data_IF_747397617315
#
_entry.id   IF_747397617315
#
_cell.length_a   1.000
_cell.length_b   1.000
_cell.length_c   1.000
_cell.angle_alpha   90.00
_cell.angle_beta   90.00
_cell.angle_gamma   90.00
#
_symmetry.space_group_name_H-M   'P 1'
#
loop_
_entity.id
_entity.type
_entity.pdbx_description
1 polymer ?
#
# COMPACT_ATOMS: atom_id res chain seq x y z
N UNK A 1 31.41 -14.73 1.07
CA UNK A 1 31.99 -15.46 -0.49
C UNK A 1 31.74 -16.53 -0.33
N UNK A 2 32.78 -17.81 0.38
CA UNK A 2 32.62 -18.85 0.52
C UNK A 2 31.26 -19.47 0.89
N UNK A 3 30.60 -18.85 1.96
CA UNK A 3 29.41 -19.61 2.58
C UNK A 3 28.32 -19.79 1.24
N UNK A 4 27.92 -18.54 0.53
CA UNK A 4 27.17 -18.76 -0.70
C UNK A 4 27.49 -19.67 -1.61
N UNK A 5 28.71 -19.75 -1.97
CA UNK A 5 29.28 -20.91 -3.10
C UNK A 5 28.61 -22.04 -2.89
N UNK A 6 28.78 -22.65 -1.60
CA UNK A 6 28.84 -24.24 -0.91
C UNK A 6 27.07 -24.04 -0.95
N UNK A 7 25.83 -22.76 -0.54
CA UNK A 7 24.72 -23.27 -0.59
C UNK A 7 24.57 -23.57 -1.98
N UNK A 8 25.09 -22.83 -2.94
CA UNK A 8 24.30 -22.57 -4.26
C UNK A 8 24.93 -24.53 -4.87
N UNK A 9 26.46 -24.86 -4.44
CA UNK A 9 26.59 -25.94 -4.88
C UNK A 9 25.81 -27.04 -4.51
N UNK A 10 25.05 -26.86 -3.05
CA UNK A 10 24.15 -27.83 -2.67
C UNK A 10 22.51 -28.03 -3.25
N UNK A 11 22.34 -26.60 -3.28
CA UNK A 11 20.90 -26.56 -4.55
C UNK A 11 21.19 -27.09 -5.66
N UNK A 12 22.49 -27.15 -6.67
CA UNK A 12 22.46 -27.40 -7.87
C UNK A 12 22.48 -29.21 -8.09
N UNK A 13 23.18 -29.64 -6.86
CA UNK A 13 23.15 -30.95 -6.39
C UNK A 13 21.73 -31.46 -6.24
N UNK A 14 20.85 -31.08 -5.62
CA UNK A 14 19.64 -31.22 -5.09
C UNK A 14 18.76 -31.85 -6.25
N UNK A 15 19.00 -30.30 -7.32
CA UNK A 15 18.27 -30.71 -8.54
C UNK A 15 18.67 -31.53 -9.44
N UNK A 16 19.90 -31.88 -9.94
CA UNK A 16 20.10 -33.11 -10.30
C UNK A 16 19.62 -34.66 -9.95
N UNK A 17 19.68 -34.53 -8.77
CA UNK A 17 18.83 -36.06 -7.99
C UNK A 17 17.82 -35.74 -8.18
N UNK A 18 16.52 -35.04 -8.21
CA UNK A 18 15.43 -34.36 -8.14
C UNK A 18 15.02 -35.05 -9.83
N UNK A 19 15.61 -34.69 -10.48
CA UNK A 19 15.33 -34.75 -11.62
C UNK A 19 15.72 -36.15 -12.60
N UNK A 20 16.54 -36.57 -12.08
CA UNK A 20 16.86 -38.11 -12.21
C UNK A 20 15.86 -39.14 -11.23
N UNK A 21 15.41 -38.88 -10.50
CA UNK A 21 14.32 -39.25 -9.90
C UNK A 21 13.10 -39.36 -10.51
N UNK A 22 12.53 -38.13 -11.08
CA UNK A 22 11.26 -38.06 -12.08
C UNK A 22 11.28 -38.41 -13.26
N UNK A 23 12.79 -38.53 -14.25
CA UNK A 23 13.14 -39.52 -15.32
C UNK A 23 12.38 -41.31 -15.16
N UNK A 24 13.31 -41.26 -14.24
CA UNK A 24 13.18 -42.72 -13.86
C UNK A 24 11.33 -43.27 -13.33
N UNK A 25 10.74 -42.65 -12.71
CA UNK A 25 9.40 -42.79 -13.02
C UNK A 25 9.06 -42.48 -14.26
N UNK A 26 9.17 -41.51 -15.07
CA UNK A 26 8.67 -41.31 -16.04
C UNK A 26 9.08 -42.80 -17.18
N UNK A 27 9.84 -43.62 -16.90
CA UNK A 27 10.34 -44.56 -17.51
C UNK A 27 9.46 -45.43 -17.34
N UNK A 28 9.10 -46.12 -16.48
CA UNK A 28 8.07 -46.94 -15.54
C UNK A 28 7.01 -46.78 -16.01
N UNK A 29 6.06 -45.61 -15.96
CA UNK A 29 4.62 -45.41 -16.80
C UNK A 29 4.63 -45.27 -18.02
N UNK A 30 6.15 -45.39 -18.87
CA UNK A 30 6.29 -45.45 -20.43
C UNK A 30 6.04 -47.20 -20.52
N UNK A 31 7.09 -47.55 -19.97
CA UNK A 31 6.84 -48.93 -20.15
C UNK A 31 5.61 -49.77 -20.13
N UNK A 32 4.89 -49.43 -18.92
CA UNK A 32 3.18 -49.39 -18.57
C UNK A 32 2.34 -49.38 -19.76
N UNK A 33 2.69 -48.36 -21.26
CA UNK A 33 1.98 -47.71 -21.93
C UNK A 33 1.15 -46.73 -21.38
N UNK A 34 1.59 -45.69 -20.68
CA UNK A 34 0.63 -44.72 -19.90
C UNK A 34 1.73 -43.57 -20.44
N UNK A 35 1.83 -43.47 -21.46
CA UNK A 35 1.83 -42.24 -21.50
C UNK A 35 2.05 -40.65 -21.21
N UNK A 36 0.75 -40.05 -21.07
CA UNK A 36 0.44 -38.74 -20.63
C UNK A 36 0.94 -38.80 -19.19
N UNK A 37 1.25 -39.89 -18.33
CA UNK A 37 1.62 -39.82 -17.41
C UNK A 37 3.46 -39.45 -16.92
N UNK A 38 3.55 -40.25 -18.13
CA UNK A 38 5.14 -40.43 -18.44
C UNK A 38 5.66 -39.25 -19.06
N UNK A 39 5.19 -38.41 -19.98
CA UNK A 39 5.54 -37.20 -20.53
C UNK A 39 5.41 -35.85 -19.27
N UNK A 40 4.29 -36.03 -18.50
CA UNK A 40 4.30 -35.82 -17.58
C UNK A 40 5.57 -35.44 -16.25
N UNK A 41 5.96 -36.54 -16.18
CA UNK A 41 6.79 -36.73 -15.18
C UNK A 41 8.57 -36.80 -16.20
N UNK A 42 8.74 -36.77 -17.29
CA UNK A 42 9.54 -36.21 -18.17
C UNK A 42 9.29 -34.27 -18.24
N UNK A 43 8.33 -34.48 -18.01
CA UNK A 43 8.21 -32.47 -17.83
C UNK A 43 8.47 -32.03 -16.52
N UNK A 44 8.21 -32.72 -15.52
CA UNK A 44 8.58 -32.15 -13.52
C UNK A 44 10.46 -32.74 -14.19
N UNK A 45 11.23 -33.70 -14.65
CA UNK A 45 12.51 -34.13 -14.40
C UNK A 45 13.09 -32.69 -15.49
N UNK A 46 12.64 -32.23 -16.67
CA UNK A 46 13.51 -31.21 -17.48
C UNK A 46 13.16 -29.79 -16.68
N UNK A 47 12.01 -29.67 -15.50
CA UNK A 47 11.61 -28.37 -15.40
C UNK A 47 12.76 -28.29 -13.91
N UNK A 48 13.34 -29.76 -13.35
CA UNK A 48 14.47 -29.35 -12.13
C UNK A 48 15.57 -29.58 -13.17
N UNK A 49 15.79 -30.15 -13.90
CA UNK A 49 16.61 -29.80 -15.15
C UNK A 49 16.59 -29.82 -16.50
N UNK A 50 17.17 -28.72 -17.07
CA UNK A 50 17.14 -28.43 -18.58
C UNK A 50 17.73 -29.26 -19.28
N UNK A 51 19.08 -29.38 -18.55
CA UNK A 51 20.01 -30.32 -19.48
C UNK A 51 19.64 -31.61 -19.71
N UNK A 52 18.70 -32.24 -18.91
CA UNK A 52 18.52 -33.79 -18.86
C UNK A 52 18.31 -34.10 -20.22
N UNK A 53 19.13 -34.93 -20.75
CA UNK A 53 18.94 -35.37 -22.11
C UNK A 53 18.02 -36.51 -22.51
N UNK A 54 17.94 -37.70 -21.60
CA UNK A 54 17.13 -38.81 -21.47
C UNK A 54 15.87 -38.16 -21.03
N UNK A 55 15.62 -37.51 -20.38
CA UNK A 55 14.46 -36.28 -20.20
C UNK A 55 13.66 -35.91 -21.64
N UNK A 56 14.72 -35.31 -22.13
CA UNK A 56 14.20 -34.59 -23.41
C UNK A 56 13.41 -35.64 -24.24
N UNK A 57 14.82 -36.39 -24.23
CA UNK A 57 14.29 -37.74 -25.37
C UNK A 57 12.90 -38.33 -25.31
N UNK A 58 12.63 -38.55 -24.10
CA UNK A 58 11.33 -39.16 -23.29
C UNK A 58 10.12 -38.47 -23.51
N UNK A 59 10.16 -36.92 -23.46
CA UNK A 59 9.55 -36.03 -23.39
C UNK A 59 9.35 -35.82 -24.42
N UNK A 60 9.90 -35.41 -25.79
CA UNK A 60 9.54 -35.41 -27.01
C UNK A 60 8.76 -36.94 -27.37
N UNK A 61 8.85 -38.09 -27.23
CA UNK A 61 8.05 -39.43 -27.06
C UNK A 61 7.06 -39.55 -26.96
N UNK A 62 6.85 -39.57 -25.93
CA UNK A 62 5.45 -39.59 -25.04
C UNK A 62 4.81 -38.20 -25.10
N UNK A 63 5.59 -37.07 -25.47
CA UNK A 63 4.55 -36.34 -25.97
C UNK A 63 4.09 -36.01 -27.38
N UNK A 64 4.46 -36.73 -28.11
CA UNK A 64 4.14 -37.26 -29.64
C UNK A 64 2.55 -37.89 -29.32
N UNK A 65 2.52 -39.15 -28.27
CA UNK A 65 1.55 -39.91 -28.65
C UNK A 65 0.55 -39.12 -27.58
N UNK A 66 0.83 -38.42 -26.47
CA UNK A 66 -0.02 -37.74 -26.13
C UNK A 66 -0.94 -36.44 -27.08
N UNK A 67 -0.03 -35.80 -27.92
CA UNK A 67 -0.04 -35.06 -29.01
C UNK A 67 -1.71 -35.90 -30.23
N UNK A 68 -0.81 -36.98 -29.90
CA UNK A 68 -1.62 -37.73 -31.42
C UNK A 68 -3.14 -38.06 -30.45
N UNK A 69 -3.09 -38.53 -29.16
CA UNK A 69 -3.94 -39.02 -28.60
C UNK A 69 -5.02 -37.45 -28.44
N UNK A 70 -4.63 -36.69 -28.37
CA UNK A 70 -5.37 -34.80 -28.47
C UNK A 70 -5.73 -34.53 -30.15
N UNK A 71 -5.43 -34.86 -30.77
CA UNK A 71 -5.39 -34.69 -32.58
C UNK A 71 -6.87 -35.73 -32.69
N UNK A 72 -6.45 -37.15 -32.24
CA UNK A 72 -7.59 -37.81 -32.47
C UNK A 72 -8.95 -37.56 -32.50
N UNK A 73 -9.23 -37.22 -30.94
CA UNK A 73 -10.26 -36.34 -30.36
C UNK A 73 -10.98 -35.09 -31.02
N UNK A 74 -9.79 -34.32 -30.87
CA UNK A 74 -10.15 -33.37 -32.33
C UNK A 74 -10.99 -33.64 -33.50
N UNK A 75 -10.02 -34.70 -34.52
CA UNK A 75 -10.60 -35.07 -35.70
C UNK A 75 -11.84 -35.86 -35.15
N UNK A 76 -12.14 -36.42 -34.38
CA UNK A 76 -13.30 -37.10 -33.80
C UNK A 76 -14.76 -36.21 -34.32
N UNK A 77 -14.42 -35.36 -32.56
CA UNK A 77 -15.68 -33.86 -32.86
C UNK A 77 -15.55 -32.86 -34.04
N UNK A 78 -14.87 -33.05 -34.81
CA UNK A 78 -14.81 -32.42 -35.67
C UNK A 78 -15.46 -33.06 -37.14
N UNK A 79 -15.33 -34.09 -37.28
CA UNK A 79 -16.17 -35.22 -38.20
C UNK A 79 -17.38 -35.18 -37.60
N UNK A 80 -17.38 -34.82 -36.31
CA UNK A 80 -18.71 -34.90 -36.09
C UNK A 80 -19.87 -33.43 -35.53
N UNK A 81 -19.32 -32.65 -37.15
CA UNK A 81 -19.60 -31.39 -36.81
C UNK A 81 -19.61 -30.33 -35.96
N UNK A 82 -19.03 -31.03 -34.64
CA UNK A 82 -19.23 -30.35 -33.40
C UNK A 82 -18.29 -28.79 -33.11
N UNK A 83 -18.40 -27.95 -33.49
CA UNK A 83 -17.67 -26.99 -34.38
C UNK A 83 -17.18 -26.15 -32.71
N UNK A 84 -17.95 -26.19 -31.55
CA UNK A 84 -17.25 -25.38 -30.46
C UNK A 84 -16.45 -26.54 -29.99
N UNK A 85 -16.57 -28.12 -30.00
CA UNK A 85 -15.97 -28.89 -29.26
C UNK A 85 -14.41 -29.04 -29.82
N UNK A 86 -15.02 -28.93 -31.17
CA UNK A 86 -13.57 -28.91 -32.59
C UNK A 86 -12.78 -27.85 -32.24
N UNK A 87 -12.83 -26.66 -31.83
CA UNK A 87 -12.40 -25.68 -31.13
C UNK A 87 -11.47 -25.77 -29.84
N UNK A 88 -12.06 -26.08 -29.10
CA UNK A 88 -11.42 -26.33 -28.15
C UNK A 88 -10.63 -28.08 -27.94
N UNK A 89 -10.93 -28.56 -28.59
CA UNK A 89 -10.13 -29.74 -28.57
C UNK A 89 -8.49 -29.34 -29.21
N UNK A 90 -9.13 -28.03 -30.29
CA UNK A 90 -7.59 -27.90 -31.02
C UNK A 90 -6.90 -27.57 -30.36
N UNK A 91 -7.22 -26.36 -29.64
CA UNK A 91 -6.54 -25.48 -28.57
C UNK A 91 -6.02 -25.83 -27.54
N UNK A 92 -6.23 -27.47 -26.98
CA UNK A 92 -5.86 -27.74 -25.74
C UNK A 92 -4.85 -28.66 -26.93
N UNK A 93 -5.13 -29.34 -27.84
CA UNK A 93 -3.59 -29.54 -27.77
C UNK A 93 -2.22 -28.71 -28.27
N UNK A 94 -2.89 -27.50 -29.10
CA UNK A 94 -1.87 -26.13 -29.75
C UNK A 94 -1.33 -25.83 -28.02
N UNK A 95 -2.05 -25.97 -27.02
CA UNK A 95 -1.40 -25.60 -25.57
C UNK A 95 -0.78 -26.51 -25.18
N UNK A 96 -0.98 -27.93 -25.63
CA UNK A 96 0.15 -28.46 -24.50
C UNK A 96 1.23 -28.82 -25.85
N UNK A 97 1.18 -28.32 -26.80
CA UNK A 97 2.78 -28.30 -27.35
C UNK A 97 3.34 -26.92 -27.28
N UNK A 98 2.66 -25.83 -26.97
CA UNK A 98 3.51 -24.39 -26.38
C UNK A 98 3.37 -24.75 -25.18
N UNK A 99 3.20 -25.79 -24.17
CA UNK A 99 3.57 -25.90 -22.68
C UNK A 99 5.30 -26.64 -22.85
N UNK A 100 5.31 -27.74 -23.80
CA UNK A 100 5.92 -28.24 -24.12
C UNK A 100 6.93 -27.52 -24.26
N UNK A 101 6.73 -26.69 -25.46
CA UNK A 101 8.39 -25.65 -26.00
C UNK A 101 8.70 -24.55 -24.94
N UNK A 102 8.47 -24.40 -24.19
CA UNK A 102 8.93 -23.79 -22.87
C UNK A 102 10.07 -24.70 -22.14
N UNK A 103 10.11 -26.02 -22.35
CA UNK A 103 11.08 -26.88 -22.08
C UNK A 103 12.26 -27.32 -23.19
N UNK A 104 12.26 -26.39 -24.69
CA UNK A 104 13.07 -26.36 -25.73
C UNK A 104 12.93 -28.33 -26.37
N UNK A 105 11.45 -28.89 -26.14
CA UNK A 105 10.49 -29.91 -26.90
C UNK A 105 9.68 -29.08 -27.84
N UNK A 106 9.89 -29.28 -29.19
CA UNK A 106 9.43 -28.92 -30.43
C UNK A 106 8.46 -30.01 -30.37
N UNK A 107 7.26 -30.36 -30.67
CA UNK A 107 6.30 -30.68 -31.47
C UNK A 107 5.67 -30.30 -32.53
N UNK A 108 5.39 -31.00 -33.23
CA UNK A 108 4.89 -30.71 -34.97
C UNK A 108 3.17 -30.82 -35.06
N UNK A 109 2.10 -30.01 -35.40
CA UNK A 109 0.94 -30.07 -35.87
C UNK A 109 0.86 -29.84 -37.48
N UNK A 110 0.48 -31.10 -38.07
CA UNK A 110 -0.11 -31.06 -39.66
C UNK A 110 -0.86 -30.24 -39.77
N UNK A 111 -0.20 -29.49 -41.17
CA UNK A 111 -1.62 -28.15 -41.41
C UNK A 111 -3.02 -28.75 -41.93
N UNK A 112 -3.18 -29.52 -42.55
CA UNK A 112 -4.42 -30.32 -42.37
C UNK A 112 -5.58 -30.14 -41.04
N UNK A 113 -4.50 -30.28 -39.79
CA UNK A 113 -5.47 -30.04 -38.40
C UNK A 113 -5.58 -28.48 -38.33
N UNK A 114 -5.08 -27.83 -38.98
CA UNK A 114 -4.96 -26.10 -38.99
C UNK A 114 -6.20 -25.56 -39.40
N UNK A 115 -6.02 -26.38 -40.91
CA UNK A 115 -6.74 -26.22 -41.75
C UNK A 115 -8.65 -26.75 -41.24
N UNK A 116 -8.95 -27.78 -40.96
CA UNK A 116 -9.97 -28.05 -39.84
C UNK A 116 -9.95 -27.41 -38.50
N UNK A 117 -9.23 -26.89 -38.16
CA UNK A 117 -9.57 -25.79 -37.14
C UNK A 117 -10.00 -24.28 -37.21
N UNK A 118 -9.51 -24.06 -38.67
CA UNK A 118 -10.61 -22.64 -38.67
C UNK A 118 -11.74 -23.01 -39.72
N UNK A 119 -11.99 -23.94 -40.20
CA UNK A 119 -12.93 -24.58 -40.55
C UNK A 119 -14.03 -24.51 -39.45
N UNK A 120 -13.71 -25.01 -37.80
CA UNK A 120 -14.67 -25.22 -36.79
C UNK A 120 -15.07 -24.07 -36.30
N UNK A 121 -13.61 -23.17 -36.36
CA UNK A 121 -13.24 -22.03 -35.89
C UNK A 121 -13.98 -20.95 -36.34
N UNK A 122 -13.75 -20.95 -37.02
CA UNK A 122 -14.75 -19.30 -38.45
C UNK A 122 -16.31 -20.11 -38.13
N UNK A 123 -16.58 -21.44 -38.15
CA UNK A 123 -18.56 -21.96 -37.77
C UNK A 123 -18.19 -20.98 -36.38
N UNK A 124 -18.02 -21.69 -35.52
CA UNK A 124 -18.20 -21.47 -33.90
C UNK A 124 -18.04 -20.03 -33.92
N UNK A 125 -17.04 -19.43 -34.50
CA UNK A 125 -17.39 -17.98 -33.86
C UNK A 125 -18.35 -17.01 -34.76
N UNK A 126 -18.62 -17.48 -35.65
CA UNK A 126 -19.51 -16.92 -36.44
C UNK A 126 -20.92 -16.90 -35.92
N UNK A 127 -21.47 -18.08 -35.31
CA UNK A 127 -22.58 -18.31 -34.23
C UNK A 127 -22.90 -17.16 -33.33
N UNK A 128 -21.16 -17.16 -32.46
CA UNK A 128 -21.41 -16.92 -30.82
C UNK A 128 -21.23 -15.63 -31.71
N UNK A 129 -20.40 -14.68 -32.72
CA UNK A 129 -21.02 -13.64 -32.64
C UNK A 129 -22.01 -12.58 -32.97
N UNK A 130 -22.87 -13.50 -33.85
CA UNK A 130 -23.77 -13.40 -34.09
C UNK A 130 -24.95 -12.93 -32.53
N UNK A 131 -24.75 -14.17 -31.93
CA UNK A 131 -25.86 -14.25 -30.53
C UNK A 131 -25.27 -13.32 -29.43
N UNK A 132 -23.86 -12.72 -29.81
CA UNK A 132 -23.60 -11.48 -28.80
C UNK A 132 -24.01 -10.49 -29.18
N UNK A 133 -23.99 -10.05 -30.53
CA UNK A 133 -24.57 -8.91 -31.40
C UNK A 133 -26.18 -8.81 -31.15
N UNK A 134 -27.12 -10.08 -31.15
CA UNK A 134 -28.36 -10.24 -30.17
C UNK A 134 -28.38 -9.33 -29.26
N UNK A 135 -27.38 -10.34 -27.99
CA UNK A 135 -27.85 -9.54 -26.95
C UNK A 135 -27.08 -8.29 -26.76
N UNK A 136 -26.55 -7.66 -27.20
CA UNK A 136 -25.96 -6.11 -27.39
C UNK A 136 -27.46 -5.49 -27.59
N UNK A 137 -27.55 -5.83 -29.57
CA UNK A 137 -29.07 -5.02 -29.12
C UNK A 137 -30.41 -5.15 -28.56
N UNK A 138 -30.37 -6.25 -27.51
CA UNK A 138 -31.50 -6.13 -26.48
C UNK A 138 -31.01 -5.67 -25.12
N UNK A 139 -30.00 -5.06 -25.30
CA UNK A 139 -29.21 -4.33 -24.06
C UNK A 139 -28.99 -5.51 -22.84
N UNK A 140 -28.84 -6.82 -23.41
CA UNK A 140 -28.32 -8.10 -22.37
C UNK A 140 -26.65 -7.61 -22.54
N UNK A 141 -26.04 -6.42 -22.16
CA UNK A 141 -24.73 -6.64 -21.32
C UNK A 141 -23.91 -7.16 -20.97
N UNK A 142 -24.62 -8.32 -20.02
CA UNK A 142 -23.81 -9.19 -19.30
C UNK A 142 -23.42 -10.20 -20.07
N UNK A 143 -24.97 -10.65 -20.82
CA UNK A 143 -24.49 -11.85 -22.04
C UNK A 143 -23.54 -11.56 -22.63
N UNK A 144 -23.79 -10.53 -23.79
CA UNK A 144 -22.77 -10.18 -24.66
C UNK A 144 -21.74 -10.00 -24.29
N UNK A 145 -20.71 -9.25 -22.89
CA UNK A 145 -19.61 -9.76 -22.41
C UNK A 145 -19.24 -10.69 -22.40
N UNK A 146 -19.72 -11.60 -21.88
CA UNK A 146 -19.30 -13.09 -21.73
C UNK A 146 -19.00 -13.70 -23.27
N UNK A 147 -19.88 -13.32 -23.96
CA UNK A 147 -19.92 -13.91 -25.56
C UNK A 147 -18.76 -13.37 -26.28
N UNK A 148 -18.75 -11.88 -26.15
CA UNK A 148 -17.05 -11.32 -26.88
C UNK A 148 -15.96 -11.72 -26.23
N UNK A 149 -16.26 -11.93 -24.81
CA UNK A 149 -15.38 -12.27 -24.14
C UNK A 149 -14.18 -13.66 -24.58
N UNK A 150 -15.48 -14.55 -24.82
CA UNK A 150 -14.88 -15.69 -25.36
C UNK A 150 -14.28 -15.41 -26.42
N UNK A 151 -15.11 -14.92 -27.31
CA UNK A 151 -14.51 -14.79 -28.93
C UNK A 151 -13.30 -14.00 -29.03
N UNK A 152 -12.97 -13.16 -28.02
CA UNK A 152 -11.81 -12.46 -27.98
C UNK A 152 -10.72 -13.15 -27.40
N UNK A 153 -10.81 -14.35 -26.84
CA UNK A 153 -9.83 -14.93 -26.14
C UNK A 153 -9.58 -16.18 -27.37
N UNK A 154 -10.20 -16.52 -28.66
CA UNK A 154 -9.90 -17.58 -29.41
C UNK A 154 -9.02 -16.85 -30.32
N UNK A 155 -9.81 -15.94 -30.83
CA UNK A 155 -9.03 -14.88 -31.74
C UNK A 155 -9.55 -13.75 -31.29
N UNK A 156 -8.18 -12.54 -30.77
CA UNK A 156 -8.41 -11.42 -30.71
C UNK A 156 -8.96 -10.69 -31.94
N UNK A 157 -8.93 -10.90 -33.02
CA UNK A 157 -8.73 -9.87 -34.14
C UNK A 157 -10.22 -10.92 -34.80
N UNK A 158 -10.77 -11.49 -33.99
CA UNK A 158 -12.52 -11.69 -34.79
C UNK A 158 -13.28 -10.37 -35.16
N UNK A 159 -13.29 -9.81 -36.38
CA UNK A 159 -14.08 -8.84 -36.64
C UNK A 159 -13.82 -7.48 -35.70
N UNK A 160 -14.72 -6.92 -35.28
CA UNK A 160 -15.01 -6.03 -34.52
C UNK A 160 -15.38 -6.83 -32.84
N UNK A 161 -15.19 -7.56 -32.88
CA UNK A 161 -15.65 -8.36 -31.39
C UNK A 161 -14.93 -7.69 -29.91
N UNK A 162 -13.99 -7.43 -30.28
CA UNK A 162 -12.89 -5.71 -29.04
C UNK A 162 -13.78 -5.03 -28.67
N UNK A 163 -14.49 -4.07 -30.12
CA UNK A 163 -14.91 -2.85 -30.34
C UNK A 163 -16.27 -3.19 -29.19
N UNK A 164 -17.01 -3.96 -29.54
CA UNK A 164 -18.49 -4.90 -29.07
C UNK A 164 -18.33 -5.38 -27.66
N UNK A 165 -16.94 -5.79 -27.26
CA UNK A 165 -16.82 -6.40 -26.05
C UNK A 165 -16.55 -5.23 -24.86
N UNK A 166 -16.15 -4.02 -25.26
CA UNK A 166 -15.54 -2.56 -24.83
C UNK A 166 -17.19 -2.20 -24.49
N UNK A 167 -18.23 -2.33 -25.85
CA UNK A 167 -19.29 -1.64 -25.24
C UNK A 167 -20.35 -2.46 -24.38
N UNK A 168 -20.15 -3.79 -24.51
CA UNK A 168 -20.66 -4.69 -23.52
C UNK A 168 -20.27 -4.70 -21.67
N UNK A 169 -18.77 -4.04 -21.69
CA UNK A 169 -18.41 -3.54 -20.58
C UNK A 169 -18.78 -2.00 -20.04
N UNK A 170 -18.94 -1.31 -21.02
CA UNK A 170 -18.59 0.04 -20.38
C UNK A 170 -19.83 0.86 -20.83
N UNK A 171 -20.94 0.73 -21.92
CA UNK A 171 -21.81 1.23 -21.81
C UNK A 171 -23.42 1.55 -20.61
N UNK A 172 -23.09 0.04 -19.77
CA UNK A 172 -23.84 0.36 -18.61
C UNK A 172 -23.22 1.16 -17.78
N UNK A 173 -22.12 1.30 -17.40
CA UNK A 173 -21.35 2.36 -16.78
C UNK A 173 -21.31 4.00 -17.21
N UNK A 174 -21.45 3.84 -18.45
CA UNK A 174 -21.79 5.03 -19.04
C UNK A 174 -22.82 5.25 -18.30
N UNK A 175 -23.67 5.22 -19.25
CA UNK A 175 -25.51 5.49 -18.44
C UNK A 175 -25.48 5.28 -17.39
N UNK A 176 -25.03 4.81 -16.76
CA UNK A 176 -24.84 4.74 -15.18
C UNK A 176 -24.57 6.64 -14.61
N UNK A 177 -23.22 6.70 -15.29
CA UNK A 177 -22.55 7.91 -14.69
C UNK A 177 -23.73 9.04 -14.97
N UNK A 178 -23.88 8.91 -16.02
CA UNK A 178 -25.03 9.98 -16.45
C UNK A 178 -26.42 10.22 -15.83
N UNK A 179 -26.79 9.01 -15.45
CA UNK A 179 -28.13 8.78 -14.53
C UNK A 179 -27.57 9.87 -13.49
N UNK A 180 -26.56 9.42 -12.55
CA UNK A 180 -25.77 10.22 -11.66
C UNK A 180 -25.22 11.82 -12.34
N UNK A 181 -24.99 12.35 -13.13
CA UNK A 181 -24.84 13.44 -13.31
C UNK A 181 -26.62 14.40 -13.34
N UNK A 182 -27.11 13.45 -13.99
CA UNK A 182 -28.68 14.02 -14.41
C UNK A 182 -29.33 13.94 -13.06
N UNK A 183 -29.00 13.20 -11.98
CA UNK A 183 -29.46 13.51 -10.31
C UNK A 183 -28.63 14.35 -9.67
N UNK A 184 -27.73 15.22 -10.22
CA UNK A 184 -27.09 16.37 -9.50
C UNK A 184 -26.30 15.63 -8.81
N UNK A 185 -25.92 14.57 -8.75
CA UNK A 185 -24.73 13.60 -8.05
C UNK A 185 -23.30 13.64 -8.72
N UNK A 186 -22.69 14.91 -8.49
CA UNK A 186 -22.05 15.25 -9.38
C UNK A 186 -19.76 14.10 -8.82
N UNK A 187 -20.31 14.07 -8.14
CA UNK A 187 -18.98 13.07 -6.70
C UNK A 187 -19.01 11.74 -7.75
N UNK A 188 -20.08 11.21 -7.47
CA UNK A 188 -20.76 9.64 -8.03
C UNK A 188 -20.59 9.90 -9.88
N UNK A 189 -20.85 10.71 -10.65
CA UNK A 189 -20.59 10.53 -12.04
C UNK A 189 -19.21 11.05 -12.54
N UNK A 190 -18.16 11.83 -11.95
CA UNK A 190 -16.88 11.82 -11.72
C UNK A 190 -16.23 10.49 -11.61
N UNK A 191 -16.56 10.06 -10.59
CA UNK A 191 -15.99 8.79 -10.27
C UNK A 191 -16.23 7.13 -11.26
N UNK A 192 -17.26 7.34 -11.73
CA UNK A 192 -17.83 6.89 -12.92
C UNK A 192 -16.99 7.20 -14.20
N UNK A 193 -17.27 7.73 -14.69
CA UNK A 193 -16.69 8.32 -15.77
C UNK A 193 -14.94 8.10 -15.78
N UNK A 194 -14.29 8.49 -14.68
CA UNK A 194 -12.87 8.68 -14.38
C UNK A 194 -12.76 7.04 -14.59
N UNK A 195 -13.38 5.97 -13.88
CA UNK A 195 -13.52 4.51 -14.33
C UNK A 195 -13.02 4.23 -15.43
N UNK A 196 -14.35 4.29 -16.45
CA UNK A 196 -14.52 4.28 -17.63
C UNK A 196 -12.92 4.44 -18.61
N UNK A 197 -12.47 5.79 -18.38
CA UNK A 197 -10.88 6.46 -18.92
C UNK A 197 -10.29 5.74 -18.65
N UNK A 198 -9.92 5.36 -17.47
CA UNK A 198 -8.84 4.74 -16.93
C UNK A 198 -8.59 3.38 -17.48
N UNK A 199 -9.70 2.97 -18.10
CA UNK A 199 -9.96 1.73 -18.50
C UNK A 199 -9.58 1.48 -19.90
N UNK A 200 -10.47 2.66 -21.01
CA UNK A 200 -10.43 2.92 -22.18
C UNK A 200 -9.37 3.69 -22.86
N UNK A 201 -8.96 4.54 -22.05
CA UNK A 201 -8.04 5.80 -22.59
C UNK A 201 -9.16 7.13 -22.85
N UNK A 202 -10.40 6.28 -24.16
CA UNK A 202 -11.29 7.45 -24.15
C UNK A 202 -12.73 6.52 -24.40
N UNK A 203 -13.94 7.07 -24.26
CA UNK A 203 -14.93 6.31 -24.18
C UNK A 203 -16.40 6.96 -24.86
N UNK A 204 -17.24 7.87 -25.89
CA UNK A 204 -17.97 8.42 -26.17
C UNK A 204 -17.20 9.83 -25.43
N UNK A 205 -18.42 10.70 -24.98
CA UNK A 205 -18.07 12.11 -24.05
C UNK A 205 -17.89 11.75 -23.12
N UNK A 206 -16.93 10.48 -22.07
CA UNK A 206 -16.73 10.29 -20.89
C UNK A 206 -16.02 11.45 -20.43
N UNK A 207 -15.00 12.27 -21.38
CA UNK A 207 -13.69 12.79 -20.94
C UNK A 207 -14.22 14.20 -20.79
N UNK A 208 -15.30 14.94 -21.95
CA UNK A 208 -16.02 16.36 -21.71
C UNK A 208 -16.71 16.27 -20.37
N UNK A 209 -17.67 14.81 -19.97
CA UNK A 209 -18.58 14.75 -19.10
C UNK A 209 -18.06 14.92 -17.68
N UNK A 210 -16.70 13.75 -17.38
CA UNK A 210 -16.21 14.11 -16.41
C UNK A 210 -15.19 15.18 -15.71
N UNK A 211 -15.05 16.19 -16.85
CA UNK A 211 -14.70 17.76 -16.34
C UNK A 211 -15.73 18.37 -16.19
N UNK A 212 -17.33 18.19 -16.23
CA UNK A 212 -18.55 19.17 -16.50
C UNK A 212 -18.47 18.22 -14.85
N UNK A 213 -19.06 17.15 -14.38
CA UNK A 213 -19.30 16.65 -13.19
C UNK A 213 -18.18 17.01 -12.38
N UNK A 214 -16.67 17.19 -12.05
CA UNK A 214 -15.63 18.10 -11.67
C UNK A 214 -15.58 19.12 -11.41
N UNK A 215 -15.98 20.01 -12.30
CA UNK A 215 -16.31 21.56 -11.84
C UNK A 215 -17.78 21.70 -11.14
N UNK A 216 -18.89 21.20 -11.62
CA UNK A 216 -20.28 20.71 -10.91
C UNK A 216 -19.92 19.93 -9.29
N UNK A 217 -19.31 19.40 -9.30
CA UNK A 217 -18.61 18.59 -7.77
C UNK A 217 -18.29 19.81 -6.79
N UNK A 218 -17.35 20.60 -7.40
CA UNK A 218 -15.69 21.25 -6.82
C UNK A 218 -16.63 22.14 -5.78
N UNK A 219 -16.10 22.58 -4.49
CA UNK A 219 -16.71 23.46 -3.89
C UNK A 219 -15.17 23.88 -3.66
N UNK A 220 -15.80 25.87 -3.30
CA UNK A 220 -14.62 26.58 -3.34
C UNK A 220 -14.89 27.38 -1.35
N UNK A 221 -13.79 26.65 -0.94
CA UNK A 221 -13.63 27.15 0.18
C UNK A 221 -12.97 28.29 0.83
N UNK A 222 -13.24 29.54 2.09
CA UNK A 222 -12.71 30.54 1.79
C UNK A 222 -12.43 30.61 3.63
N UNK A 223 -11.14 30.00 3.79
CA UNK A 223 -10.60 29.96 4.90
C UNK A 223 -10.32 31.36 5.68
N UNK A 224 -11.10 31.94 6.72
CA UNK A 224 -10.92 33.35 7.18
C UNK A 224 -9.69 33.13 8.18
N UNK A 225 -9.15 34.47 8.80
CA UNK A 225 -8.52 34.04 9.76
C UNK A 225 -9.17 33.81 11.13
N UNK A 226 -8.69 32.78 11.86
CA UNK A 226 -9.09 31.90 12.62
C UNK A 226 -8.40 33.12 13.96
N UNK A 227 -9.54 33.25 14.76
CA UNK A 227 -9.45 33.95 15.90
C UNK A 227 -9.31 33.01 17.21
N UNK A 228 -8.68 34.54 18.64
CA UNK A 228 -8.13 33.49 19.46
C UNK A 228 -8.83 34.14 20.47
N UNK A 229 -8.63 33.04 21.80
CA UNK A 229 -9.42 33.51 22.68
C UNK A 229 -8.89 34.52 23.99
N UNK A 230 -7.60 34.48 23.86
CA UNK A 230 -6.49 35.40 24.78
C UNK A 230 -5.46 36.09 24.08
N UNK A 231 -5.39 37.26 24.67
CA UNK A 231 -4.39 38.20 24.28
C UNK A 231 -2.95 37.72 24.39
N UNK A 232 -2.59 36.66 24.58
CA UNK A 232 -1.16 35.86 25.05
C UNK A 232 -0.41 35.23 23.41
N UNK A 233 -1.42 35.18 22.28
CA UNK A 233 -1.37 34.09 21.22
C UNK A 233 -1.18 35.21 19.95
N UNK A 234 -0.17 36.29 20.02
CA UNK A 234 -0.17 37.41 19.17
C UNK A 234 0.55 36.61 18.22
N UNK A 235 0.50 36.74 17.14
CA UNK A 235 1.11 35.84 15.43
C UNK A 235 0.82 34.11 15.28
N UNK A 236 -0.01 33.46 15.70
CA UNK A 236 -0.51 32.52 15.75
C UNK A 236 -1.51 32.62 14.50
N UNK A 237 -2.66 33.93 14.54
CA UNK A 237 -3.79 34.01 13.61
C UNK A 237 -3.39 33.55 12.57
N UNK A 238 -2.29 34.66 12.01
CA UNK A 238 -1.85 34.36 10.27
C UNK A 238 -1.43 32.82 10.02
N UNK A 239 -0.57 32.37 10.78
CA UNK A 239 0.52 31.35 10.96
C UNK A 239 -0.66 29.74 10.40
N UNK A 240 -1.39 29.64 11.61
CA UNK A 240 -2.64 28.85 11.42
C UNK A 240 -3.47 28.87 9.91
N UNK A 241 -4.02 29.41 9.81
CA UNK A 241 -5.13 29.55 8.71
C UNK A 241 -4.13 29.21 7.05
N UNK A 242 -2.95 29.91 7.22
CA UNK A 242 -2.00 29.81 6.30
C UNK A 242 -2.08 27.97 6.52
N UNK A 243 -1.40 27.51 7.85
CA UNK A 243 -1.06 25.91 7.85
C UNK A 243 -2.59 25.20 7.24
N UNK A 244 -3.65 25.47 7.58
CA UNK A 244 -5.25 24.90 7.09
C UNK A 244 -5.29 25.02 5.85
N UNK A 245 -5.18 25.92 5.30
CA UNK A 245 -4.98 25.68 3.77
C UNK A 245 -3.62 25.18 3.00
N UNK A 246 -2.39 25.12 3.86
CA UNK A 246 -1.65 23.96 3.01
C UNK A 246 -1.82 22.07 3.35
N UNK A 247 -2.53 22.46 4.47
CA UNK A 247 -3.32 20.87 4.56
C UNK A 247 -4.25 20.36 3.84
N UNK A 248 -5.23 21.35 3.54
CA UNK A 248 -6.59 21.46 2.62
C UNK A 248 -5.90 20.64 1.40
N UNK A 249 -5.04 21.52 0.92
CA UNK A 249 -4.49 21.29 -0.54
C UNK A 249 -3.64 19.91 -0.39
N UNK A 250 -2.70 19.52 0.63
CA UNK A 250 -2.18 18.47 0.73
C UNK A 250 -2.78 16.95 0.48
N UNK A 251 -4.12 16.94 0.94
CA UNK A 251 -4.85 16.32 0.95
C UNK A 251 -5.86 15.59 -0.64
N UNK A 252 -5.46 16.31 -1.26
CA UNK A 252 -5.25 16.45 -2.80
C UNK A 252 -6.99 16.16 -3.52
N UNK A 253 -7.65 16.74 -3.05
CA UNK A 253 -9.47 16.36 -3.40
C UNK A 253 -9.53 17.40 -4.61
N UNK A 254 -10.10 16.49 -5.81
CA UNK A 254 -10.46 16.90 -7.18
C UNK A 254 -11.58 17.72 -6.87
N UNK A 255 -12.40 17.78 -5.85
CA UNK A 255 -13.89 18.70 -5.58
C UNK A 255 -13.67 19.67 -4.71
N UNK A 256 -12.09 19.94 -4.19
CA UNK A 256 -11.96 21.29 -3.10
C UNK A 256 -11.30 22.12 -3.77
N UNK A 257 -11.55 23.07 -3.51
CA UNK A 257 -10.57 24.61 -4.26
C UNK A 257 -10.61 25.58 -2.96
N UNK A 258 -9.39 25.93 -2.17
CA UNK A 258 -9.35 26.90 -1.51
C UNK A 258 -8.51 28.25 -1.72
N UNK A 259 -9.19 29.33 -0.84
CA UNK A 259 -9.23 30.59 -0.71
C UNK A 259 -8.88 31.23 0.19
N UNK A 260 -7.75 31.93 0.26
CA UNK A 260 -6.88 32.54 1.49
C UNK A 260 -7.95 34.18 1.63
N UNK A 261 -8.07 34.57 2.97
CA UNK A 261 -8.63 35.45 2.71
C UNK A 261 -8.25 36.83 2.45
N UNK A 262 -7.09 37.04 2.10
CA UNK A 262 -6.23 38.30 1.88
C UNK A 262 -6.19 38.75 0.27
N UNK A 263 -6.31 37.56 -0.44
CA UNK A 263 -6.87 37.59 -1.49
C UNK A 263 -7.69 38.53 -2.07
N UNK A 264 -9.18 38.71 -1.16
CA UNK A 264 -10.05 39.14 -1.45
C UNK A 264 -10.06 40.71 -1.10
N UNK A 265 -9.60 41.08 0.01
CA UNK A 265 -8.96 42.09 0.42
C UNK A 265 -8.76 43.19 -0.32
N UNK A 266 -7.47 42.90 -1.30
CA UNK A 266 -7.26 43.60 -2.64
C UNK A 266 -8.20 43.33 -3.62
N UNK A 267 -9.44 42.89 -3.59
CA UNK A 267 -10.61 43.00 -4.63
C UNK A 267 -11.79 44.06 -3.73
N UNK A 268 -12.11 44.61 -2.94
CA UNK A 268 -12.83 45.31 -2.41
C UNK A 268 -13.40 45.02 -1.26
N UNK A 269 -13.63 44.67 -0.01
CA UNK A 269 -13.98 44.43 1.52
C UNK A 269 -15.30 43.29 1.03
N UNK A 270 -15.13 42.05 0.95
CA UNK A 270 -15.91 40.86 1.12
C UNK A 270 -16.19 40.90 3.06
N UNK A 271 -15.02 41.88 4.00
CA UNK A 271 -15.93 41.91 5.38
C UNK A 271 -16.59 43.39 5.61
N UNK A 272 -17.13 43.76 6.08
CA UNK A 272 -17.85 44.02 6.95
C UNK A 272 -16.94 45.25 8.13
N UNK A 273 -16.51 46.53 8.29
CA UNK A 273 -15.28 46.71 9.09
C UNK A 273 -16.04 46.36 10.50
N UNK A 274 -17.18 45.60 10.78
CA UNK A 274 -17.15 44.40 12.12
C UNK A 274 -16.04 43.30 12.42
N UNK A 275 -15.61 42.96 11.05
CA UNK A 275 -15.05 41.86 10.07
C UNK A 275 -15.58 40.41 9.90
N UNK A 276 -17.12 40.42 9.92
CA UNK A 276 -17.55 39.56 9.24
C UNK A 276 -17.74 39.92 8.05
N UNK A 277 -18.44 38.79 7.13
CA UNK A 277 -18.52 38.51 5.44
C UNK A 277 -19.46 38.39 5.11
N UNK A 278 -19.71 39.56 4.23
CA UNK A 278 -20.79 39.79 3.58
C UNK A 278 -20.95 38.26 2.40
N UNK A 279 -22.08 37.63 2.57
CA UNK A 279 -22.26 36.50 2.59
C UNK A 279 -22.47 36.71 0.26
N UNK A 280 -23.26 37.71 0.19
CA UNK A 280 -23.71 38.27 -1.09
C UNK A 280 -22.74 38.16 -1.81
N UNK A 281 -21.43 38.99 -1.38
CA UNK A 281 -20.69 39.63 -2.33
C UNK A 281 -19.67 37.81 -2.40
N UNK A 282 -19.61 37.30 -1.15
CA UNK A 282 -18.77 35.56 -1.61
C UNK A 282 -19.49 34.79 -2.28
N UNK A 283 -20.57 34.94 -2.71
CA UNK A 283 -21.10 34.08 -3.66
C UNK A 283 -21.43 34.63 -4.76
N UNK A 284 -21.29 36.03 -5.38
CA UNK A 284 -20.35 36.54 -6.28
C UNK A 284 -19.01 36.34 -6.73
N UNK A 285 -18.23 36.22 -5.97
CA UNK A 285 -16.63 35.45 -5.84
C UNK A 285 -16.75 33.93 -6.55
N UNK A 286 -17.67 33.25 -6.09
CA UNK A 286 -17.79 31.95 -6.15
C UNK A 286 -17.15 31.28 -4.88
N UNK A 287 -17.60 31.47 -3.82
CA UNK A 287 -17.65 31.07 -2.71
C UNK A 287 -18.64 30.00 -2.55
N UNK A 288 -18.16 28.80 -2.26
CA UNK A 288 -19.34 28.31 -1.29
C UNK A 288 -19.30 27.93 -0.33
N UNK A 289 -18.51 28.25 0.37
CA UNK A 289 -18.17 27.52 2.18
C UNK A 289 -17.26 28.34 2.74
N UNK A 290 -17.60 29.03 3.70
CA UNK A 290 -16.53 29.87 4.64
C UNK A 290 -16.22 28.68 5.90
N UNK A 291 -14.95 28.33 6.23
CA UNK A 291 -14.58 27.85 7.55
C UNK A 291 -13.52 28.94 8.26
N UNK A 292 -14.13 28.65 8.93
CA UNK A 292 -13.97 30.06 10.24
C UNK A 292 -13.29 28.95 11.64
N UNK A 293 -12.96 29.15 12.60
CA UNK A 293 -12.56 29.10 13.67
C UNK A 293 -11.24 29.63 14.68
N UNK A 294 -11.75 29.26 16.06
CA UNK A 294 -11.10 29.76 17.49
C UNK A 294 -9.63 28.39 17.75
N UNK A 295 -8.20 29.30 18.19
CA UNK A 295 -7.91 28.81 18.85
C UNK A 295 -8.06 28.71 20.26
N UNK A 296 -8.45 27.62 20.99
CA UNK A 296 -9.28 28.01 22.28
C UNK A 296 -8.09 27.72 23.36
N UNK A 297 -7.22 26.50 23.15
CA UNK A 297 -5.81 26.80 24.20
C UNK A 297 -4.76 26.36 23.25
N UNK A 298 -3.52 26.95 23.79
CA UNK A 298 -2.09 26.14 23.44
C UNK A 298 -1.11 26.33 25.00
N UNK A 299 -1.46 25.00 25.34
CA UNK A 299 -0.67 24.55 26.51
C UNK A 299 0.72 24.11 26.29
N UNK A 300 1.68 24.83 26.74
CA UNK A 300 3.53 24.77 26.98
C UNK A 300 3.93 24.36 28.57
N UNK A 301 4.23 22.57 28.07
CA UNK A 301 4.52 22.28 29.35
C UNK A 301 5.86 21.80 29.17
N UNK A 302 7.12 23.15 29.15
CA UNK A 302 8.52 22.37 29.53
C UNK A 302 8.84 22.01 30.43
N UNK A 303 9.22 20.33 30.78
CA UNK A 303 10.03 19.33 31.46
C UNK A 303 11.02 20.11 32.63
N UNK A 304 10.87 19.59 33.70
CA UNK A 304 12.00 20.26 34.82
C UNK A 304 13.15 18.91 34.26
N UNK A 305 14.60 19.23 34.54
CA UNK A 305 15.36 17.84 34.61
C UNK A 305 14.76 17.33 35.96
N UNK A 306 14.58 16.03 36.23
CA UNK A 306 13.93 14.95 37.06
C UNK A 306 15.20 14.14 37.43
N UNK A 307 16.57 14.06 38.52
CA UNK A 307 18.02 13.38 38.79
C UNK A 307 17.27 12.78 39.87
N UNK A 308 17.51 11.68 40.20
CA UNK A 308 17.64 10.39 40.25
C UNK A 308 19.37 9.85 41.20
N UNK A 309 19.64 9.72 42.29
CA UNK A 309 21.08 9.12 42.44
C UNK A 309 20.38 7.57 42.09
N UNK A 310 21.65 6.59 41.64
CA UNK A 310 21.52 5.17 41.97
C UNK A 310 22.63 4.65 42.88
N UNK A 311 22.46 3.47 43.20
CA UNK A 311 23.23 2.61 43.70
C UNK A 311 24.35 2.18 42.68
N UNK A 312 25.49 1.66 42.55
CA UNK A 312 26.11 0.67 41.48
C UNK A 312 27.20 -0.04 41.97
N UNK A 313 28.16 -0.39 41.03
CA UNK A 313 29.27 -0.80 41.28
C UNK A 313 30.35 -0.56 40.05
N UNK A 314 31.61 -0.70 39.91
CA UNK A 314 32.58 -0.82 39.31
C UNK A 314 33.07 -2.02 39.23
N UNK A 315 33.65 -2.76 38.26
CA UNK A 315 33.76 -4.11 38.23
C UNK A 315 35.71 -3.95 38.12
N UNK A 316 35.70 -4.69 38.61
CA UNK A 316 37.32 -4.83 38.26
C UNK A 316 38.07 -6.07 38.33
N UNK A 317 38.82 -6.85 37.04
CA UNK A 317 39.70 -7.53 37.10
C UNK A 317 41.01 -8.36 37.79
N UNK A 318 40.75 -8.30 38.79
CA UNK A 318 42.65 -8.62 39.47
C UNK A 318 43.21 -10.03 39.41
N UNK A 319 44.18 -9.87 38.75
CA UNK A 319 44.79 -11.55 39.24
C UNK A 319 45.64 -11.05 39.91
N UNK A 320 45.71 -12.44 40.86
CA UNK A 320 46.32 -12.90 42.11
C UNK A 320 46.74 -14.30 41.90
N UNK A 321 48.01 -14.28 42.14
CA UNK A 321 49.07 -16.05 42.61
C UNK A 321 48.01 -16.36 43.49
N UNK A 322 47.86 -18.01 43.26
CA UNK A 322 47.82 -18.84 44.12
C UNK A 322 48.77 -19.61 45.10
N UNK A 323 48.88 -19.99 45.92
CA UNK A 323 49.70 -20.67 47.07
C UNK A 323 50.94 -22.00 45.54
N UNK A 324 50.17 -21.97 44.30
CA UNK A 324 50.78 -22.90 43.52
C UNK A 324 51.28 -22.07 42.51
N UNK A 325 51.26 -20.90 42.76
CA UNK A 325 52.10 -19.76 41.70
C UNK A 325 50.70 -19.65 40.20
N UNK A 326 50.05 -20.19 40.21
CA UNK A 326 49.30 -20.08 39.20
C UNK A 326 48.49 -18.86 39.51
N UNK A 327 48.07 -17.94 38.10
CA UNK A 327 47.66 -16.87 38.00
C UNK A 327 46.39 -16.58 37.90
N UNK A 328 45.18 -16.96 39.00
CA UNK A 328 43.62 -16.50 38.66
C UNK A 328 43.07 -15.24 38.71
N UNK A 329 42.14 -15.11 37.67
CA UNK A 329 41.50 -13.82 37.87
C UNK A 329 40.28 -13.62 38.72
N UNK A 330 40.44 -12.97 39.53
CA UNK A 330 38.96 -12.48 40.20
C UNK A 330 38.40 -11.09 39.86
N UNK A 331 37.11 -10.91 40.23
CA UNK A 331 36.43 -10.13 40.01
C UNK A 331 36.01 -9.30 40.89
N UNK A 332 36.50 -8.51 41.58
CA UNK A 332 35.62 -7.17 42.86
C UNK A 332 35.28 -6.16 42.03
N UNK A 333 34.23 -5.82 42.71
CA UNK A 333 33.29 -4.70 43.02
C UNK A 333 33.50 -3.55 43.63
N UNK A 334 33.79 -2.45 43.42
CA UNK A 334 33.65 -1.07 43.73
C UNK A 334 32.38 -0.35 43.99
N UNK A 335 31.95 0.20 45.36
CA UNK A 335 30.60 0.88 45.14
C UNK A 335 30.94 2.54 44.65
N UNK A 336 29.36 2.77 43.98
CA UNK A 336 29.77 4.19 43.60
C UNK A 336 28.17 4.25 42.99
N UNK A 337 28.38 5.67 42.95
CA UNK A 337 27.02 6.77 42.80
C UNK A 337 26.82 6.92 41.19
N UNK A 338 25.75 6.56 40.30
CA UNK A 338 25.43 7.27 39.48
C UNK A 338 24.01 7.59 39.26
N UNK A 339 23.87 8.54 38.73
CA UNK A 339 22.68 9.40 38.36
C UNK A 339 21.69 9.06 36.71
N UNK A 340 20.58 8.96 37.14
CA UNK A 340 19.53 9.01 35.95
C UNK A 340 18.95 10.35 35.60
N UNK A 341 18.66 11.23 34.79
CA UNK A 341 17.86 12.23 34.33
C UNK A 341 16.74 12.01 33.15
N UNK A 342 15.76 12.78 33.98
CA UNK A 342 14.45 11.75 33.07
C UNK A 342 14.03 13.68 32.79
N UNK A 343 13.65 13.90 31.39
CA UNK A 343 12.75 15.00 30.97
C UNK A 343 12.00 14.74 30.07
N UNK A 344 10.81 15.75 30.14
CA UNK A 344 9.47 15.24 29.60
C UNK A 344 8.92 16.91 29.16
N UNK A 345 9.44 16.80 27.73
CA UNK A 345 8.33 18.40 27.24
C UNK A 345 6.87 17.79 26.40
N UNK A 346 6.23 18.86 26.20
CA UNK A 346 4.91 18.56 26.18
C UNK A 346 3.94 19.59 25.58
N UNK A 347 3.50 19.73 24.49
CA UNK A 347 2.64 21.23 23.76
C UNK A 347 1.34 20.28 23.42
N UNK A 348 -0.08 20.96 23.88
CA UNK A 348 -1.51 20.61 23.60
C UNK A 348 -1.90 21.59 23.04
N UNK A 349 -2.89 21.24 21.93
CA UNK A 349 -3.57 22.38 21.17
C UNK A 349 -5.05 22.34 21.29
N UNK A 350 -5.80 22.62 21.52
CA UNK A 350 -7.21 22.68 20.95
C UNK A 350 -7.53 24.17 20.10
N UNK A 351 -8.34 23.33 18.85
CA UNK A 351 -8.68 24.28 17.87
C UNK A 351 -10.05 23.80 17.56
N UNK A 352 -11.72 25.20 17.54
CA UNK A 352 -12.44 24.77 17.46
C UNK A 352 -12.72 25.21 16.13
N UNK A 353 -13.89 24.52 14.98
CA UNK A 353 -14.34 25.04 13.66
C UNK A 353 -15.46 25.27 13.73
N UNK A 354 -15.67 25.86 12.42
CA UNK A 354 -17.13 25.38 11.64
C UNK A 354 -16.94 26.01 9.90
N UNK A 355 -17.48 24.83 9.17
CA UNK A 355 -17.20 25.28 7.80
C UNK A 355 -18.57 25.84 7.83
N UNK A 356 -19.49 26.46 7.14
CA UNK A 356 -20.77 27.31 6.91
C UNK A 356 -20.69 27.88 5.45
N UNK A 357 -22.28 27.02 5.00
CA UNK A 357 -22.53 27.64 3.30
C UNK A 357 -22.76 28.98 3.37
N UNK A 358 -22.11 29.33 2.53
CA UNK A 358 -22.33 30.81 1.99
C UNK A 358 -23.61 30.79 1.46
N UNK A 359 -24.30 30.32 0.98
CA UNK A 359 -25.88 30.15 0.26
C UNK A 359 -26.75 29.66 1.36
N UNK A 360 -27.06 28.90 2.37
CA UNK A 360 -27.95 28.74 3.35
C UNK A 360 -27.67 29.21 4.29
N UNK A 361 -26.45 29.16 5.12
CA UNK A 361 -26.08 29.63 6.12
C UNK A 361 -26.01 28.57 7.26
N UNK A 362 -25.95 27.54 6.32
CA UNK A 362 -26.14 25.87 6.96
C UNK A 362 -24.74 25.57 7.24
N UNK A 363 -24.60 24.68 9.05
CA UNK A 363 -23.25 24.34 9.34
C UNK A 363 -23.15 23.11 8.83
N UNK A 364 -22.05 22.69 7.67
CA UNK A 364 -21.59 21.63 6.63
C UNK A 364 -20.65 20.81 7.40
N UNK A 365 -19.84 21.60 8.42
CA UNK A 365 -18.86 20.61 9.40
C UNK A 365 -18.60 21.57 10.43
N UNK A 366 -18.51 20.85 11.57
CA UNK A 366 -18.01 21.90 13.13
C UNK A 366 -17.80 20.86 13.99
N UNK A 367 -16.29 21.29 14.52
CA UNK A 367 -15.92 20.85 15.49
C UNK A 367 -14.70 20.85 16.55
N UNK A 368 -14.64 20.41 17.54
CA UNK A 368 -13.33 20.41 18.55
C UNK A 368 -12.09 19.46 18.05
N UNK A 369 -10.55 20.11 17.89
CA UNK A 369 -9.75 19.41 17.34
C UNK A 369 -8.67 19.74 18.07
N UNK A 370 -8.13 18.01 19.19
CA UNK A 370 -7.64 18.34 19.91
C UNK A 370 -6.07 17.31 19.41
N UNK A 371 -5.00 18.49 19.69
CA UNK A 371 -3.33 17.57 19.28
C UNK A 371 -2.34 17.38 20.19
N UNK A 372 -1.35 16.43 20.45
CA UNK A 372 -0.68 16.71 21.55
C UNK A 372 0.64 16.21 20.82
N UNK A 373 1.63 17.39 20.73
CA UNK A 373 3.23 16.58 20.81
C UNK A 373 3.94 16.61 21.79
N UNK A 374 5.17 15.49 22.28
CA UNK A 374 5.59 15.48 23.61
C UNK A 374 7.21 14.94 23.00
N UNK A 375 7.92 14.70 23.78
CA UNK A 375 8.57 14.40 23.81
C UNK A 375 10.04 13.71 25.33
N UNK A 376 10.28 12.98 25.23
CA UNK A 376 10.99 12.51 26.60
C UNK A 376 12.32 11.92 26.47
N UNK A 377 13.29 12.17 27.24
CA UNK A 377 14.54 11.34 27.50
C UNK A 377 14.43 10.78 28.52
N UNK A 378 14.91 9.56 29.03
CA UNK A 378 15.43 9.48 29.96
C UNK A 378 17.34 8.74 29.92
N UNK A 379 17.92 9.24 30.36
CA UNK A 379 19.42 8.59 30.23
C UNK A 379 20.21 8.75 31.60
N UNK A 380 21.64 7.85 31.66
CA UNK A 380 22.14 7.95 33.15
C UNK A 380 23.43 9.10 32.88
N UNK A 381 24.15 9.41 33.93
CA UNK A 381 25.57 10.20 33.91
C UNK A 381 25.92 9.55 34.95
N UNK A 382 27.52 9.24 34.97
CA UNK A 382 28.69 8.86 35.76
C UNK A 382 29.45 9.00 35.39
N UNK A 383 30.34 9.66 36.75
CA UNK A 383 31.78 10.46 36.33
C UNK A 383 32.62 9.39 36.54
N UNK A 384 33.13 8.68 35.60
CA UNK A 384 34.36 7.62 35.08
C UNK A 384 34.32 6.81 34.15
N UNK A 385 34.75 5.90 33.96
CA UNK A 385 34.60 4.66 32.77
C UNK A 385 33.65 4.13 33.13
N UNK A 386 32.53 4.46 32.35
CA UNK A 386 31.43 3.80 32.62
C UNK A 386 31.44 1.90 32.08
N UNK A 387 32.51 2.19 31.31
CA UNK A 387 32.55 0.58 30.59
C UNK A 387 32.12 -0.63 31.67
N UNK A 388 32.72 -0.58 32.85
CA UNK A 388 32.66 -1.66 33.99
C UNK A 388 31.64 -1.06 34.94
N UNK A 389 30.86 0.19 34.72
CA UNK A 389 29.77 0.07 35.67
C UNK A 389 28.43 -1.05 35.58
N UNK A 390 28.38 -1.12 37.13
CA UNK A 390 27.07 -2.34 36.73
C UNK A 390 26.10 -1.57 38.01
N UNK A 391 24.78 -2.15 37.59
CA UNK A 391 24.01 -1.70 38.76
C UNK A 391 24.09 -2.52 39.71
N UNK A 392 23.31 -1.57 41.18
CA UNK A 392 23.58 -2.67 42.32
C UNK A 392 23.17 -1.64 43.44
N UNK A 393 22.39 -2.21 44.68
CA UNK A 393 21.66 -1.81 45.57
C UNK A 393 23.27 -2.27 46.81
N UNK A 394 23.40 -1.17 47.13
CA UNK A 394 24.37 -1.32 49.15
C UNK A 394 23.66 -0.26 49.95
N UNK A 395 23.77 -0.63 51.11
CA UNK A 395 23.46 0.37 52.37
C UNK A 395 24.31 1.37 52.76
N UNK A 396 25.73 1.11 52.90
CA UNK A 396 26.33 2.09 52.98
C UNK A 396 27.66 2.06 52.06
N UNK A 397 28.04 2.92 51.67
CA UNK A 397 29.43 3.61 50.85
C UNK A 397 31.01 2.85 51.45
N UNK A 398 30.73 2.99 52.71
CA UNK A 398 32.08 2.50 53.37
C UNK A 398 32.08 1.37 54.17
N UNK A 399 30.82 0.86 54.70
CA UNK A 399 30.62 -0.60 55.25
C UNK A 399 30.11 -1.49 53.97
N UNK A 400 30.54 -3.03 54.38
CA UNK A 400 29.63 -4.63 53.75
C UNK A 400 28.43 -4.64 54.05
N UNK A 401 27.85 -4.82 53.89
CA UNK A 401 26.06 -4.98 54.36
C UNK A 401 25.58 -6.81 53.57
N UNK A 402 25.00 -7.13 54.11
CA UNK A 402 24.32 -8.70 53.68
C UNK A 402 23.46 -8.50 52.83
N UNK A 403 22.77 -6.93 52.79
CA UNK A 403 21.76 -6.77 51.67
C UNK A 403 21.96 -6.18 50.73
N UNK A 404 23.64 -6.06 50.60
CA UNK A 404 24.09 -5.50 49.28
C UNK A 404 24.45 -6.72 48.01
N UNK A 405 23.79 -6.10 46.54
CA UNK A 405 23.35 -6.72 45.78
C UNK A 405 24.16 -6.13 44.96
N UNK A 406 24.54 -7.02 43.42
CA UNK A 406 25.39 -6.38 42.65
C UNK A 406 24.55 -7.25 41.09
N UNK A 407 23.81 -6.20 40.40
CA UNK A 407 22.96 -6.97 38.92
C UNK A 407 23.94 -7.12 38.02
N UNK A 408 24.73 -7.76 38.15
CA UNK A 408 25.75 -8.08 37.05
C UNK A 408 25.65 -9.17 35.78
N UNK A 409 24.17 -9.11 35.80
CA UNK A 409 23.46 -9.60 34.29
C UNK A 409 23.19 -9.28 33.21
N UNK A 410 23.41 -10.11 32.11
CA UNK A 410 23.32 -9.06 30.88
C UNK A 410 22.24 -8.00 30.70
N UNK A 411 21.54 -8.49 31.63
CA UNK A 411 19.87 -7.46 31.02
C UNK A 411 20.07 -6.18 31.66
N UNK A 412 20.54 -6.71 32.88
CA UNK A 412 20.85 -4.85 33.73
C UNK A 412 21.72 -4.26 33.37
N UNK A 413 22.76 -5.29 33.26
CA UNK A 413 24.00 -4.14 32.62
C UNK A 413 23.71 -3.63 31.50
N UNK A 414 23.14 -3.97 30.30
CA UNK A 414 22.55 -3.77 28.99
C UNK A 414 21.51 -2.46 29.01
N UNK A 415 20.38 -2.86 29.92
CA UNK A 415 19.88 -1.45 30.19
C UNK A 415 20.66 -0.55 30.67
N UNK A 416 21.21 -0.22 31.69
CA UNK A 416 22.28 0.96 31.96
C UNK A 416 23.25 1.34 30.98
N UNK A 417 23.87 0.92 30.26
CA UNK A 417 24.71 1.10 28.95
C UNK A 417 23.77 2.24 28.04
N UNK A 418 22.41 1.31 27.44
CA UNK A 418 21.54 2.15 26.49
C UNK A 418 21.39 3.82 27.43
N UNK A 419 21.26 3.27 28.60
CA UNK A 419 20.74 4.37 29.59
C UNK A 419 22.04 5.56 29.38
N UNK A 420 22.57 5.15 29.46
CA UNK A 420 24.52 5.47 29.64
C UNK A 420 24.65 6.64 28.04
N UNK A 421 24.06 5.80 26.99
CA UNK A 421 24.84 6.37 25.46
C UNK A 421 23.57 6.76 25.08
N UNK A 422 22.46 6.84 25.93
CA UNK A 422 20.92 7.50 25.28
C UNK A 422 21.01 8.88 24.96
N UNK A 423 20.02 9.75 24.51
CA UNK A 423 20.01 11.28 23.89
C UNK A 423 20.05 12.36 25.04
N UNK A 424 20.61 13.45 25.37
CA UNK A 424 20.45 13.96 26.30
C UNK A 424 20.18 15.00 25.89
N UNK A 425 19.10 15.00 25.00
CA UNK A 425 18.45 16.60 24.42
C UNK A 425 17.03 16.22 24.06
N UNK A 426 15.88 17.03 24.54
CA UNK A 426 14.72 16.67 24.27
C UNK A 426 14.62 17.67 23.17
N UNK A 427 13.52 17.57 22.66
CA UNK A 427 12.59 18.60 21.03
C UNK A 427 12.31 19.71 22.06
N UNK A 428 12.92 21.20 21.44
CA UNK A 428 12.22 22.05 21.83
C UNK A 428 10.38 22.18 21.82
N UNK A 429 9.89 23.40 23.07
CA UNK A 429 8.92 23.39 23.16
C UNK A 429 8.25 24.35 21.60
N UNK A 430 8.90 25.01 21.50
CA UNK A 430 9.05 25.56 19.50
C UNK A 430 8.85 24.26 19.16
N UNK A 431 9.23 23.47 18.63
CA UNK A 431 9.23 21.95 18.06
C UNK A 431 8.07 21.47 17.82
N UNK A 432 7.98 21.44 18.95
CA UNK A 432 6.99 20.52 20.11
C UNK A 432 5.62 21.05 19.48
N UNK A 433 5.14 22.70 19.27
CA UNK A 433 4.27 23.63 19.24
C UNK A 433 3.66 23.76 17.69
N UNK A 434 4.84 23.55 16.81
CA UNK A 434 4.61 23.64 15.30
C UNK A 434 4.34 22.21 15.23
N UNK A 435 4.56 21.66 15.68
CA UNK A 435 4.09 19.76 15.32
C UNK A 435 2.35 19.72 15.40
N UNK A 436 1.75 19.88 16.83
CA UNK A 436 0.73 20.06 17.35
C UNK A 436 -0.02 20.87 16.66
N UNK A 437 0.02 21.86 16.12
CA UNK A 437 -0.34 23.08 15.41
C UNK A 437 -0.57 22.21 14.24
N UNK A 438 0.54 21.79 13.41
CA UNK A 438 0.21 21.09 11.80
C UNK A 438 -0.36 20.46 12.28
N UNK A 439 -0.51 19.49 13.06
CA UNK A 439 -1.71 18.04 13.45
C UNK A 439 -2.88 18.20 13.86
N UNK A 440 -3.36 19.56 13.83
CA UNK A 440 -4.32 20.19 14.46
C UNK A 440 -5.15 20.82 12.94
N UNK A 441 -4.25 21.25 12.27
CA UNK A 441 -4.50 21.92 10.89
C UNK A 441 -4.48 20.59 9.89
N UNK A 442 -4.03 19.30 10.03
CA UNK A 442 -4.17 18.51 9.37
C UNK A 442 -5.33 17.61 9.75
N UNK A 443 -5.76 17.71 11.10
CA UNK A 443 -6.89 17.01 11.25
C UNK A 443 -8.45 17.91 10.63
N UNK A 444 -8.34 19.41 10.44
CA UNK A 444 -9.51 20.18 10.22
C UNK A 444 -9.33 19.62 8.88
N UNK A 445 -8.14 19.47 7.79
CA UNK A 445 -8.21 19.50 6.80
C UNK A 445 -8.99 18.13 5.96
N UNK A 446 -8.89 16.82 6.88
CA UNK A 446 -9.06 15.66 6.69
C UNK A 446 -10.76 15.52 7.11
N UNK A 447 -11.32 16.51 7.94
CA UNK A 447 -12.81 16.71 7.96
C UNK A 447 -13.08 17.61 7.19
N UNK A 448 -12.71 18.45 6.76
CA UNK A 448 -13.16 19.14 5.38
C UNK A 448 -13.53 18.01 4.21
N UNK A 449 -12.31 17.48 3.83
CA UNK A 449 -12.27 16.75 2.93
C UNK A 449 -13.47 15.52 2.87
N UNK A 450 -14.33 15.29 4.22
CA UNK A 450 -15.17 14.15 4.07
C UNK A 450 -16.73 14.82 3.73
N UNK A 451 -16.40 15.82 3.81
CA UNK A 451 -17.75 16.61 3.35
C UNK A 451 -18.19 16.69 2.20
N UNK A 452 -19.36 15.84 2.23
CA UNK A 452 -19.91 15.16 0.75
C UNK A 452 -21.23 15.97 0.43
N UNK A 453 -21.62 16.83 -0.51
CA UNK A 453 -23.39 17.41 -0.54
C UNK A 453 -23.96 16.61 -1.19
N UNK A 454 -23.46 15.45 -1.54
CA UNK A 454 -24.24 14.39 -2.35
C UNK A 454 -25.16 13.32 -1.28
N UNK A 455 -24.55 13.25 0.21
CA UNK A 455 -24.90 12.68 1.11
C UNK A 455 -25.47 13.21 2.02
#
# INVERSE_FOLDING_TARGET
MRKIVVLTLIAIISFSCASKRYAKKAVEFEKAGMYQEAADFYFKSLKANKNNVDARIGLKKNGEMVLNTKLERFTQVWQERLAKDATYAFIDAENYVKKLRTLGVELIIDQKYRAWYKEAGDSYLSDKYYEGTNSLNNEDFNRANTIFSEIVKIDPNYRDSKDKLLIAIYEPKYRLANENLNMSRFRSAYYAFNEILNSTGDYKESRALLKEAQESATITILVTPFTKNSLWFKGIQTNFSTRIIRSIDNVNSPFIKVKDASYLDNKGAIFYSNGEIDSKKAIVEGIDALLSGTVKSVIELPGKHQVEEHTGYLKFIKKRKDDQGVVREYTEYKKVIYKTVYIKNSVSVTVEYKMVSTRTGEVLSADVVYAIDSDEINYAVFDGDYKNLVPGYWKSMSKSSPEDRVFDNYSDVNNLRNMLRGDRTVRSIHTLKENALNEASQKIAVQVKKYNPEK
#
